data_IF_436758014406
#
_entry.id   IF_436758014406
#
_cell.length_a   1.000
_cell.length_b   1.000
_cell.length_c   1.000
_cell.angle_alpha   90.00
_cell.angle_beta   90.00
_cell.angle_gamma   90.00
#
_symmetry.space_group_name_H-M   'P 1'
#
loop_
_entity.id
_entity.type
_entity.pdbx_description
1 polymer ?
#
# COMPACT_ATOMS: atom_id res chain seq x y z
N UNK A 1 -13.14 -3.55 -6.23
CA UNK A 1 -13.88 -3.61 -5.15
C UNK A 1 -13.51 -4.94 -4.49
N UNK A 2 -12.93 -5.12 -3.25
CA UNK A 2 -13.03 -6.12 -2.31
C UNK A 2 -13.82 -6.15 -1.51
N UNK A 3 -14.57 -6.89 -0.61
CA UNK A 3 -15.54 -6.85 0.81
C UNK A 3 -14.40 -7.53 1.78
N UNK A 4 -14.47 -6.51 3.14
CA UNK A 4 -13.96 -7.70 4.06
C UNK A 4 -14.53 -7.21 5.48
N UNK A 5 -14.96 -8.26 6.22
CA UNK A 5 -16.28 -7.79 7.49
C UNK A 5 -15.40 -8.63 8.83
N UNK A 6 -15.56 -7.60 9.76
CA UNK A 6 -14.94 -8.04 10.92
C UNK A 6 -16.51 -7.97 11.98
N UNK A 7 -16.78 -9.36 12.71
CA UNK A 7 -18.38 -9.26 13.55
C UNK A 7 -18.09 -9.08 14.88
N UNK A 8 -17.89 -8.35 15.55
CA UNK A 8 -18.13 -8.71 17.02
C UNK A 8 -19.27 -8.74 18.10
N UNK A 9 -18.96 -9.80 19.07
CA UNK A 9 -19.66 -9.28 20.17
C UNK A 9 -19.10 -9.91 21.15
N UNK A 10 -19.45 -9.75 22.74
CA UNK A 10 -19.02 -10.07 23.91
C UNK A 10 -17.90 -11.53 23.99
N UNK A 11 -18.24 -12.86 23.25
CA UNK A 11 -17.90 -14.16 22.86
C UNK A 11 -17.40 -14.48 22.01
N UNK A 12 -17.86 -13.40 20.93
CA UNK A 12 -16.79 -14.05 19.90
C UNK A 12 -16.68 -13.18 18.99
N UNK A 13 -15.70 -13.33 18.13
CA UNK A 13 -15.47 -12.86 16.72
C UNK A 13 -14.79 -13.49 14.93
N UNK A 14 -15.82 -12.64 14.40
CA UNK A 14 -15.92 -13.65 12.90
C UNK A 14 -15.68 -12.75 11.74
N UNK A 15 -14.21 -13.13 11.35
CA UNK A 15 -13.99 -12.10 9.60
C UNK A 15 -14.28 -13.16 8.51
N UNK A 16 -15.11 -12.02 7.27
CA UNK A 16 -15.63 -12.61 6.42
C UNK A 16 -15.05 -11.67 5.45
N UNK A 17 -15.18 -12.58 3.84
CA UNK A 17 -14.49 -11.50 2.95
C UNK A 17 -14.52 -12.23 2.03
N UNK A 18 -14.67 -11.83 0.52
CA UNK A 18 -15.02 -12.28 -0.48
C UNK A 18 -13.41 -12.55 -0.94
N UNK A 19 -13.53 -13.84 -2.43
CA UNK A 19 -12.31 -14.01 -2.50
C UNK A 19 -11.83 -13.65 -3.78
N UNK A 20 -12.22 -12.41 -4.38
CA UNK A 20 -11.69 -11.90 -5.50
C UNK A 20 -10.69 -10.98 -5.38
N UNK A 21 -9.46 -11.52 -5.91
CA UNK A 21 -8.19 -10.68 -6.28
C UNK A 21 -7.87 -10.52 -7.66
N UNK A 22 -6.80 -9.35 -7.83
CA UNK A 22 -6.92 -8.69 -8.95
C UNK A 22 -5.14 -9.13 -9.13
N UNK A 23 -4.68 -10.18 -9.84
CA UNK A 23 -3.33 -9.91 -10.40
C UNK A 23 -2.82 -9.29 -11.88
N UNK A 24 -1.96 -8.25 -11.50
CA UNK A 24 -1.51 -7.18 -12.60
C UNK A 24 -0.18 -8.38 -13.28
N UNK A 25 -0.53 -9.13 -13.86
CA UNK A 25 0.43 -9.67 -14.91
C UNK A 25 0.82 -9.29 -15.94
N UNK A 26 1.89 -8.54 -16.57
CA UNK A 26 2.20 -7.75 -17.88
C UNK A 26 0.97 -7.65 -18.97
N UNK A 27 0.81 -6.37 -18.11
CA UNK A 27 -0.59 -5.97 -19.04
C UNK A 27 -2.08 -6.63 -19.25
N UNK A 28 -2.16 -7.75 -18.44
CA UNK A 28 -3.57 -8.40 -18.92
C UNK A 28 -3.82 -8.39 -16.89
N UNK A 29 -5.20 -7.85 -17.01
CA UNK A 29 -5.63 -8.20 -15.26
C UNK A 29 -6.01 -9.80 -15.86
N UNK A 30 -5.66 -10.28 -14.98
CA UNK A 30 -6.44 -11.53 -14.34
C UNK A 30 -7.02 -11.47 -13.07
N UNK A 31 -8.55 -11.63 -12.92
CA UNK A 31 -8.96 -11.89 -11.74
C UNK A 31 -8.77 -13.56 -11.87
N UNK A 32 -8.40 -13.66 -10.35
CA UNK A 32 -7.94 -15.30 -10.05
C UNK A 32 -8.82 -15.17 -9.15
N UNK A 33 -9.99 -16.10 -9.02
CA UNK A 33 -11.26 -16.21 -8.21
C UNK A 33 -11.06 -17.22 -6.90
N UNK A 34 -9.84 -17.02 -6.23
CA UNK A 34 -9.41 -18.00 -4.86
C UNK A 34 -8.74 -17.38 -4.46
N UNK A 35 -8.03 -15.96 -3.69
CA UNK A 35 -7.28 -15.58 -3.02
C UNK A 35 -8.23 -15.74 -1.70
N UNK A 36 -6.89 -16.22 -0.55
CA UNK A 36 -7.48 -16.48 0.56
C UNK A 36 -6.64 -15.30 1.33
N UNK A 37 -7.73 -14.41 1.98
CA UNK A 37 -7.75 -13.14 2.49
C UNK A 37 -8.16 -13.53 4.20
N UNK A 38 -8.22 -14.54 4.78
CA UNK A 38 -8.67 -14.47 6.30
C UNK A 38 -7.63 -16.05 6.58
N UNK A 39 -6.89 -15.63 7.61
CA UNK A 39 -5.90 -16.66 8.08
C UNK A 39 -6.01 -16.31 9.27
N UNK A 40 -5.41 -17.86 10.17
CA UNK A 40 -4.91 -18.35 11.57
C UNK A 40 -3.64 -17.79 11.67
N UNK A 41 -3.67 -16.83 12.95
CA UNK A 41 -2.23 -16.44 12.65
C UNK A 41 -1.40 -17.00 14.00
N UNK A 42 -2.44 -18.27 14.87
CA UNK A 42 -1.97 -18.77 15.66
C UNK A 42 -2.68 -19.88 15.43
N UNK A 43 -1.53 -21.21 15.65
CA UNK A 43 -2.25 -22.82 15.60
C UNK A 43 -3.27 -23.03 17.01
N UNK A 44 -2.96 -22.11 17.97
CA UNK A 44 -3.04 -22.58 18.87
C UNK A 44 -3.66 -21.10 19.73
N UNK A 45 -3.48 -20.35 19.78
CA UNK A 45 -4.33 -19.46 20.21
C UNK A 45 -5.28 -18.83 19.69
N UNK A 46 -6.42 -17.89 19.79
CA UNK A 46 -7.72 -17.76 19.07
C UNK A 46 -7.44 -16.25 18.37
N UNK A 47 -6.53 -16.48 18.16
CA UNK A 47 -6.14 -15.24 17.15
C UNK A 47 -6.03 -15.12 15.73
N UNK A 48 -6.57 -14.62 14.86
CA UNK A 48 -6.62 -14.40 13.66
C UNK A 48 -6.23 -13.17 12.70
N UNK A 49 -6.01 -13.47 11.45
CA UNK A 49 -5.17 -12.02 10.56
C UNK A 49 -6.08 -12.20 9.29
N UNK A 50 -6.32 -11.23 8.87
CA UNK A 50 -7.44 -10.62 7.62
C UNK A 50 -6.38 -9.83 6.60
N UNK A 51 -6.56 -9.82 5.76
CA UNK A 51 -6.06 -8.75 4.85
C UNK A 51 -6.66 -8.28 3.78
N UNK A 52 -6.82 -6.93 3.18
CA UNK A 52 -7.24 -5.77 2.05
C UNK A 52 -6.32 -5.58 1.38
N UNK A 53 -6.85 -5.14 0.34
CA UNK A 53 -6.23 -3.50 -0.68
C UNK A 53 -4.73 -4.77 -1.67
N UNK A 54 -3.94 -4.73 -0.79
CA UNK A 54 -2.80 -5.56 -1.37
C UNK A 54 -2.22 -6.82 -1.09
N UNK A 55 -2.28 -8.13 -1.94
CA UNK A 55 -1.71 -9.43 -1.51
C UNK A 55 -0.59 -9.68 -1.16
N UNK A 56 0.70 -8.59 -1.39
CA UNK A 56 2.22 -9.08 -1.76
C UNK A 56 2.30 -7.74 -0.94
N UNK A 57 3.58 -7.89 -0.01
CA UNK A 57 4.25 -7.08 0.35
C UNK A 57 5.62 -7.15 -0.18
N UNK A 58 5.89 -6.29 -1.18
CA UNK A 58 7.09 -6.19 -2.24
C UNK A 58 6.67 -7.30 -3.53
N UNK A 59 7.72 -8.21 -3.42
CA UNK A 59 7.93 -9.79 -4.60
C UNK A 59 7.51 -10.86 -3.46
N UNK A 60 6.81 -11.09 -2.40
CA UNK A 60 6.48 -11.71 -1.40
C UNK A 60 4.69 -11.64 -1.02
N UNK A 61 4.14 -12.52 -1.44
CA UNK A 61 2.88 -12.63 -0.59
C UNK A 61 2.58 -12.51 0.74
N UNK A 62 1.77 -12.04 1.54
CA UNK A 62 1.17 -11.98 2.79
C UNK A 62 0.56 -13.37 3.40
N UNK A 63 0.29 -14.22 2.38
CA UNK A 63 -0.06 -15.60 3.12
C UNK A 63 1.50 -16.32 3.07
N UNK A 64 2.26 -16.15 3.29
CA UNK A 64 3.96 -16.42 2.66
C UNK A 64 4.10 -16.17 4.48
N UNK A 65 4.10 -14.42 4.11
CA UNK A 65 4.84 -14.07 5.45
C UNK A 65 4.19 -14.32 6.79
N UNK A 66 2.45 -14.73 6.77
CA UNK A 66 1.79 -14.93 7.87
C UNK A 66 1.66 -16.43 7.93
N UNK A 67 1.99 -17.31 6.82
CA UNK A 67 2.45 -18.87 7.27
C UNK A 67 3.54 -18.76 8.12
N UNK A 68 5.03 -18.52 7.83
CA UNK A 68 6.44 -18.32 8.46
C UNK A 68 6.21 -17.71 9.66
N UNK A 69 5.43 -16.77 9.92
CA UNK A 69 5.47 -15.85 11.53
C UNK A 69 4.51 -17.03 12.14
N UNK A 70 3.92 -18.15 11.34
CA UNK A 70 2.54 -18.49 12.69
C UNK A 70 3.95 -19.91 12.81
N UNK A 71 4.75 -20.42 12.14
CA UNK A 71 5.01 -21.73 12.88
C UNK A 71 6.79 -20.99 13.35
N UNK A 72 7.09 -20.06 13.67
CA UNK A 72 7.71 -18.97 14.42
C UNK A 72 7.02 -18.85 15.86
N UNK A 73 5.86 -18.22 15.62
CA UNK A 73 5.08 -17.90 16.70
C UNK A 73 4.84 -19.38 17.50
N UNK A 74 4.65 -20.41 17.15
CA UNK A 74 4.24 -21.91 18.05
C UNK A 74 2.89 -21.99 18.92
N UNK A 75 3.68 -22.05 19.79
CA UNK A 75 2.53 -22.17 21.05
C UNK A 75 3.14 -20.59 22.03
N UNK A 76 3.26 -20.17 21.47
CA UNK A 76 3.64 -18.55 22.29
C UNK A 76 2.12 -17.94 22.24
N UNK A 77 2.43 -17.43 23.35
CA UNK A 77 0.86 -16.55 24.09
C UNK A 77 1.06 -15.11 24.45
N UNK A 78 0.14 -14.72 24.66
CA UNK A 78 0.42 -12.82 24.82
C UNK A 78 -1.19 -12.57 25.48
N UNK A 79 -0.47 -11.58 26.77
CA UNK A 79 -1.75 -11.12 27.49
C UNK A 79 -2.79 -10.26 26.77
N UNK A 80 -2.39 -9.44 25.50
CA UNK A 80 -3.54 -8.60 24.84
C UNK A 80 -3.02 -8.73 23.14
N UNK A 81 -4.01 -8.50 22.61
CA UNK A 81 -3.94 -8.84 21.87
C UNK A 81 -2.82 -7.81 20.54
N UNK A 82 -2.65 -6.69 21.17
CA UNK A 82 -1.82 -5.74 20.65
C UNK A 82 0.03 -6.34 20.71
N UNK A 83 0.19 -7.25 21.93
CA UNK A 83 1.12 -7.94 21.73
C UNK A 83 1.38 -8.74 20.60
N UNK A 84 0.38 -9.48 20.27
CA UNK A 84 1.16 -10.77 19.17
C UNK A 84 1.22 -9.53 17.74
N UNK A 85 0.70 -8.28 17.79
CA UNK A 85 0.55 -7.25 16.56
C UNK A 85 2.23 -6.61 16.90
N UNK A 86 2.42 -6.27 17.80
CA UNK A 86 4.04 -6.04 18.23
C UNK A 86 5.17 -6.63 17.82
N UNK A 87 5.04 -8.27 18.12
CA UNK A 87 5.49 -9.29 17.94
C UNK A 87 5.75 -9.41 16.39
N UNK A 88 4.38 -9.63 15.41
CA UNK A 88 4.35 -9.85 14.27
C UNK A 88 5.45 -8.57 12.89
N UNK A 89 5.22 -7.51 13.85
CA UNK A 89 5.43 -6.36 12.95
C UNK A 89 6.78 -6.25 13.10
N UNK A 90 7.30 -6.64 14.79
CA UNK A 90 8.57 -6.80 14.86
C UNK A 90 9.39 -7.82 14.19
N UNK A 91 8.83 -9.11 13.56
CA UNK A 91 9.42 -10.25 12.63
C UNK A 91 9.03 -9.84 11.21
N UNK A 92 8.48 -8.88 10.75
CA UNK A 92 8.49 -8.63 9.41
C UNK A 92 9.80 -7.53 9.12
N UNK A 93 9.88 -6.66 10.38
CA UNK A 93 11.04 -5.59 10.53
C UNK A 93 12.28 -6.27 10.21
N UNK A 94 12.46 -7.48 10.88
CA UNK A 94 13.89 -8.18 11.15
C UNK A 94 13.90 -9.17 10.27
N UNK A 95 12.85 -9.61 9.09
CA UNK A 95 13.14 -10.23 8.23
C UNK A 95 13.17 -10.23 6.79
N UNK A 96 12.05 -8.93 6.71
CA UNK A 96 11.70 -8.35 5.36
C UNK A 96 11.19 -6.86 5.30
N UNK A 97 12.25 -6.25 5.90
CA UNK A 97 12.57 -4.91 5.86
C UNK A 97 13.66 -5.07 4.37
N UNK A 98 13.13 -4.08 3.79
CA UNK A 98 13.89 -3.87 2.54
C UNK A 98 14.95 -2.90 2.75
N UNK A 99 16.08 -2.66 2.27
CA UNK A 99 16.86 -2.32 2.32
C UNK A 99 16.95 -0.90 1.49
N UNK A 100 17.45 0.24 1.42
CA UNK A 100 17.18 1.50 1.02
C UNK A 100 17.45 1.57 -0.53
N UNK A 101 18.57 0.67 -1.35
CA UNK A 101 18.58 0.61 -2.94
C UNK A 101 16.87 0.14 -3.50
N UNK A 102 16.25 -0.88 -2.79
CA UNK A 102 15.06 -1.49 -2.68
C UNK A 102 14.01 -1.03 -2.49
N UNK A 103 13.99 0.20 -1.56
CA UNK A 103 12.71 0.58 -1.87
C UNK A 103 12.71 1.64 -2.93
N UNK A 104 14.45 2.46 -2.90
CA UNK A 104 14.46 3.17 -4.18
C UNK A 104 13.76 2.92 -5.49
N UNK A 105 14.25 1.63 -5.78
CA UNK A 105 13.47 0.77 -6.85
C UNK A 105 12.13 0.64 -7.40
N UNK A 106 11.61 0.15 -5.72
CA UNK A 106 9.77 0.41 -5.73
C UNK A 106 9.56 2.41 -6.31
N UNK A 107 10.14 2.68 -5.45
CA UNK A 107 9.73 4.44 -5.90
C UNK A 107 10.03 4.93 -7.68
N UNK A 108 11.15 4.43 -8.01
CA UNK A 108 11.34 4.30 -9.42
C UNK A 108 10.40 3.81 -10.54
N UNK A 109 9.80 2.84 -9.93
CA UNK A 109 9.29 1.92 -10.39
C UNK A 109 7.64 2.55 -10.53
N UNK A 110 7.30 3.50 -9.29
CA UNK A 110 5.85 3.42 -9.25
C UNK A 110 5.66 4.65 -10.09
N UNK A 111 7.11 5.89 -9.50
CA UNK A 111 6.83 7.08 -10.83
C UNK A 111 6.49 6.87 -12.46
N UNK A 112 7.20 5.85 -12.70
CA UNK A 112 7.28 5.33 -14.06
C UNK A 112 6.13 5.53 -14.87
N UNK A 113 5.65 4.40 -13.77
CA UNK A 113 4.36 3.80 -14.05
C UNK A 113 2.89 5.17 -13.83
N UNK A 114 3.06 5.80 -12.95
CA UNK A 114 2.43 7.24 -13.30
C UNK A 114 2.61 7.92 -14.31
N UNK A 115 3.89 8.01 -14.65
CA UNK A 115 4.54 9.11 -15.76
C UNK A 115 3.72 8.36 -17.17
N UNK A 116 4.11 7.65 -17.23
CA UNK A 116 3.80 6.42 -18.66
C UNK A 116 2.35 6.46 -18.75
N UNK A 117 1.71 6.26 -17.17
CA UNK A 117 -0.29 6.10 -17.77
C UNK A 117 -0.72 7.36 -18.06
N UNK A 118 -0.11 8.28 -17.33
CA UNK A 118 -1.19 9.89 -17.56
C UNK A 118 -0.20 10.12 -19.12
N UNK A 119 1.19 9.67 -19.31
CA UNK A 119 1.78 10.70 -20.52
C UNK A 119 1.79 9.40 -22.29
N UNK A 120 2.05 8.01 -21.52
CA UNK A 120 2.08 6.98 -22.59
C UNK A 120 0.45 6.90 -23.25
N UNK A 121 -0.89 7.79 -23.05
CA UNK A 121 -1.81 7.75 -23.86
C UNK A 121 -1.11 8.51 -24.84
N UNK A 122 -0.59 9.12 -24.85
CA UNK A 122 -0.62 9.66 -25.90
C UNK A 122 0.31 9.65 -27.50
N UNK A 123 -0.40 8.88 -28.10
CA UNK A 123 0.25 8.09 -29.57
C UNK A 123 0.57 8.97 -30.23
N UNK A 124 0.37 10.17 -30.56
CA UNK A 124 -0.17 11.15 -31.97
C UNK A 124 0.19 12.41 -31.63
N UNK A 125 1.17 12.78 -32.71
CA UNK A 125 1.40 14.04 -33.17
C UNK A 125 0.44 15.63 -32.57
N UNK A 126 -0.10 15.34 -31.33
CA UNK A 126 -0.21 16.84 -30.75
C UNK A 126 -0.53 16.92 -29.78
N UNK A 127 0.88 16.60 -29.21
CA UNK A 127 0.94 17.10 -27.83
C UNK A 127 1.32 18.78 -27.55
N UNK A 128 0.74 19.02 -27.24
CA UNK A 128 0.98 20.40 -26.85
C UNK A 128 0.96 20.61 -25.28
N UNK A 129 1.55 22.25 -24.48
CA UNK A 129 1.38 22.33 -23.16
C UNK A 129 -0.14 22.35 -22.92
N UNK A 130 -0.84 22.62 -23.22
CA UNK A 130 -2.80 22.83 -22.91
C UNK A 130 -2.91 21.30 -22.65
N UNK A 131 -2.97 20.52 -23.65
CA UNK A 131 -2.93 19.17 -23.51
C UNK A 131 -2.53 18.47 -22.41
N UNK A 132 -1.34 18.31 -22.10
CA UNK A 132 -0.67 17.78 -20.75
C UNK A 132 -1.09 18.23 -20.07
N UNK A 133 -1.46 19.53 -19.37
CA UNK A 133 -2.09 19.60 -18.20
C UNK A 133 -3.02 19.65 -17.89
N UNK A 134 -4.27 19.17 -19.53
CA UNK A 134 -5.52 18.53 -19.20
C UNK A 134 -5.31 17.72 -18.57
N UNK A 135 -4.98 16.50 -19.60
CA UNK A 135 -4.83 14.82 -18.86
C UNK A 135 -4.24 14.66 -17.65
N UNK A 136 -3.35 15.75 -17.00
CA UNK A 136 -2.65 15.84 -15.42
C UNK A 136 -3.88 16.11 -14.76
N UNK A 137 -4.43 17.16 -14.90
CA UNK A 137 -5.63 17.49 -14.20
C UNK A 137 -7.11 16.95 -14.39
N UNK A 138 -7.38 15.67 -15.45
CA UNK A 138 -8.50 14.78 -15.36
C UNK A 138 -7.68 13.84 -14.61
N UNK A 139 -6.38 13.49 -14.72
CA UNK A 139 -6.39 12.07 -13.83
C UNK A 139 -6.34 12.89 -12.39
N UNK A 140 -5.75 13.69 -11.79
CA UNK A 140 -5.79 14.01 -10.64
C UNK A 140 -7.57 14.51 -10.26
N UNK A 141 -8.48 14.70 -10.97
CA UNK A 141 -10.12 14.58 -10.60
C UNK A 141 -10.07 13.64 -10.64
N UNK A 142 -9.93 12.43 -11.78
CA UNK A 142 -10.70 10.76 -11.56
C UNK A 142 -9.91 10.04 -10.21
N UNK A 143 -8.29 10.42 -9.69
CA UNK A 143 -8.00 10.28 -8.47
C UNK A 143 -8.56 10.39 -7.13
N UNK A 144 -8.99 11.76 -7.39
CA UNK A 144 -9.83 12.59 -6.33
C UNK A 144 -11.12 12.22 -5.93
N UNK A 145 -11.65 11.74 -7.13
CA UNK A 145 -13.47 10.97 -6.89
C UNK A 145 -13.47 9.71 -6.65
N UNK A 146 -12.48 9.07 -7.04
CA UNK A 146 -12.14 7.41 -6.96
C UNK A 146 -12.35 7.36 -5.28
N UNK A 147 -11.57 8.20 -4.51
CA UNK A 147 -11.73 8.12 -3.32
C UNK A 147 -12.79 8.89 -2.03
N UNK A 148 -13.61 8.69 -1.75
CA UNK A 148 -14.82 9.12 -0.89
C UNK A 148 -13.79 10.26 0.12
N UNK A 149 -13.06 9.90 0.51
CA UNK A 149 -12.00 10.02 1.63
C UNK A 149 -10.62 10.63 1.08
N UNK A 150 -10.97 12.09 0.45
CA UNK A 150 -9.82 12.78 0.04
C UNK A 150 -8.20 12.66 0.89
N UNK A 151 -7.44 13.24 -0.62
CA UNK A 151 -6.12 13.76 -0.68
C UNK A 151 -5.41 14.31 0.63
N UNK A 152 -6.53 15.05 1.32
CA UNK A 152 -6.04 15.94 2.63
C UNK A 152 -5.77 14.67 3.49
N UNK A 153 -5.74 13.40 3.60
CA UNK A 153 -5.69 12.36 5.26
C UNK A 153 -4.11 11.59 4.99
N UNK A 154 -3.60 12.07 3.86
CA UNK A 154 -2.08 12.40 3.88
C UNK A 154 -1.28 12.17 4.70
N UNK A 155 -1.13 11.78 6.31
CA UNK A 155 0.07 12.17 7.53
C UNK A 155 1.24 13.34 6.34
N UNK A 156 1.31 14.42 7.37
CA UNK A 156 2.07 15.20 7.05
C UNK A 156 3.72 14.52 6.93
N UNK A 157 3.96 13.86 7.92
CA UNK A 157 4.84 12.85 8.00
C UNK A 157 5.55 12.13 7.03
N UNK A 158 4.47 11.29 6.23
CA UNK A 158 4.78 10.69 5.08
C UNK A 158 5.03 11.50 4.40
N UNK A 159 4.71 12.79 4.11
CA UNK A 159 4.67 13.91 2.96
C UNK A 159 6.14 14.22 2.96
N UNK A 160 6.38 14.54 4.32
CA UNK A 160 7.22 15.34 4.83
C UNK A 160 8.63 13.94 4.32
N UNK A 161 8.53 13.03 4.73
CA UNK A 161 9.63 12.02 4.53
C UNK A 161 9.99 11.99 3.04
N UNK A 162 8.71 11.96 1.85
CA UNK A 162 9.23 11.82 0.74
C UNK A 162 9.46 12.86 0.45
N UNK A 163 9.44 14.22 0.62
CA UNK A 163 9.87 15.33 0.10
C UNK A 163 11.68 15.28 0.64
N UNK A 164 11.84 15.05 1.66
CA UNK A 164 13.31 15.28 2.61
C UNK A 164 14.00 14.50 1.98
N UNK A 165 13.22 13.29 1.96
CA UNK A 165 14.31 11.97 1.46
C UNK A 165 14.00 11.48 -0.08
N UNK A 166 13.52 11.35 -0.81
CA UNK A 166 12.81 11.04 -2.52
C UNK A 166 12.58 11.90 -2.90
N UNK A 167 12.51 13.52 -2.90
CA UNK A 167 12.26 14.44 -3.90
C UNK A 167 13.37 14.35 -4.85
N UNK A 168 14.56 14.16 -5.18
CA UNK A 168 15.47 14.00 -5.87
C UNK A 168 15.49 13.01 -7.08
N UNK A 169 15.03 11.83 -6.35
CA UNK A 169 14.94 10.48 -7.15
C UNK A 169 13.52 10.68 -7.55
N UNK A 170 12.78 11.09 -6.92
CA UNK A 170 11.43 11.19 -7.84
C UNK A 170 11.44 12.30 -8.81
N UNK A 171 12.06 13.67 -8.43
CA UNK A 171 12.27 14.76 -9.77
C UNK A 171 13.02 13.85 -10.70
N UNK A 172 14.25 13.37 -10.43
CA UNK A 172 14.65 12.70 -11.62
C UNK A 172 14.28 11.61 -12.24
N UNK A 173 13.53 11.02 -11.81
CA UNK A 173 12.59 9.82 -12.36
C UNK A 173 11.28 10.22 -13.50
N UNK A 174 10.85 11.12 -12.92
CA UNK A 174 9.53 12.30 -13.56
C UNK A 174 10.36 12.44 -14.68
N UNK A 175 11.71 13.16 -14.83
CA UNK A 175 12.16 14.04 -16.29
C UNK A 175 12.36 13.05 -16.93
N UNK A 176 13.42 11.50 -16.82
CA UNK A 176 13.91 10.71 -17.58
C UNK A 176 12.39 9.92 -17.84
N UNK A 177 11.33 9.65 -17.83
CA UNK A 177 10.08 9.44 -17.92
C UNK A 177 9.88 10.33 -19.23
N UNK A 178 9.58 11.91 -18.88
CA UNK A 178 9.33 12.25 -19.81
C UNK A 178 9.99 12.05 -20.46
N UNK A 179 11.05 11.79 -20.76
CA UNK A 179 12.10 12.11 -21.81
C UNK A 179 12.02 10.97 -23.03
N UNK A 180 12.10 9.70 -22.06
CA UNK A 180 11.61 8.30 -22.60
C UNK A 180 10.43 8.22 -23.22
N UNK A 181 9.26 9.12 -23.02
CA UNK A 181 8.07 9.47 -23.84
C UNK A 181 8.29 10.45 -24.71
N UNK A 182 9.38 11.00 -25.20
CA UNK A 182 9.67 12.23 -26.27
C UNK A 182 9.53 13.50 -25.72
N UNK A 183 8.81 13.85 -24.63
CA UNK A 183 7.82 14.86 -24.42
C UNK A 183 8.73 16.35 -23.71
N UNK A 184 8.78 17.24 -24.51
CA UNK A 184 9.95 18.44 -24.00
C UNK A 184 9.72 19.07 -22.56
N UNK A 185 10.77 19.05 -22.00
CA UNK A 185 10.54 19.66 -20.52
C UNK A 185 9.97 21.04 -20.69
N UNK A 186 9.88 21.84 -21.62
CA UNK A 186 9.76 23.18 -21.41
C UNK A 186 8.14 23.15 -21.84
N UNK A 187 7.59 22.03 -22.00
CA UNK A 187 5.86 21.46 -21.71
C UNK A 187 4.96 21.73 -21.02
N UNK A 188 5.81 21.31 -19.65
CA UNK A 188 5.32 21.02 -18.13
C UNK A 188 5.58 22.82 -17.47
N UNK A 189 5.10 23.26 -17.04
CA UNK A 189 5.54 24.47 -16.18
C UNK A 189 5.49 23.85 -14.57
N UNK A 190 5.88 24.52 -14.08
CA UNK A 190 6.68 23.94 -12.74
C UNK A 190 5.36 23.84 -12.10
N UNK A 191 4.29 24.18 -11.91
CA UNK A 191 2.71 24.34 -11.48
C UNK A 191 2.58 22.55 -11.64
N UNK A 192 2.61 21.77 -13.01
CA UNK A 192 2.14 21.13 -12.98
C UNK A 192 2.99 19.93 -12.56
N UNK A 193 4.38 20.10 -12.95
CA UNK A 193 5.30 19.64 -12.21
C UNK A 193 5.09 18.99 -10.85
N UNK A 194 5.30 20.11 -9.93
CA UNK A 194 4.78 19.98 -8.51
C UNK A 194 3.21 18.79 -8.49
N UNK A 195 2.48 19.27 -9.39
CA UNK A 195 1.37 17.97 -9.44
C UNK A 195 1.70 16.67 -9.38
N UNK A 196 2.58 16.33 -10.49
CA UNK A 196 3.07 14.73 -10.48
C UNK A 196 3.66 14.04 -9.57
N UNK A 197 4.23 15.29 -8.61
CA UNK A 197 4.79 15.09 -7.43
C UNK A 197 3.90 14.39 -6.25
N UNK A 198 3.09 15.78 -6.33
CA UNK A 198 1.73 15.33 -5.57
C UNK A 198 1.04 13.60 -5.85
N UNK A 199 1.18 13.87 -7.40
CA UNK A 199 -0.09 12.24 -7.32
C UNK A 199 1.13 11.19 -7.10
N UNK A 200 2.19 10.98 -7.39
CA UNK A 200 3.83 10.05 -6.10
C UNK A 200 3.30 10.23 -5.52
N UNK A 201 3.22 10.86 -4.35
CA UNK A 201 2.78 10.98 -3.22
C UNK A 201 1.69 10.14 -2.37
N UNK A 202 0.84 10.28 -3.11
CA UNK A 202 -0.95 10.03 -2.91
C UNK A 202 -1.01 8.53 -3.48
N UNK A 203 -0.14 7.64 -4.94
CA UNK A 203 0.21 6.34 -4.93
C UNK A 203 0.42 5.74 -4.19
N UNK A 204 1.82 6.30 -3.94
CA UNK A 204 3.07 6.18 -2.68
C UNK A 204 2.07 5.19 -1.63
N UNK A 205 1.41 6.41 -0.84
CA UNK A 205 0.53 6.38 0.18
C UNK A 205 -0.49 5.38 0.09
N UNK A 206 -0.94 5.38 -0.94
CA UNK A 206 -2.24 4.36 -1.09
C UNK A 206 -2.02 3.01 -1.49
N UNK A 207 -0.75 2.55 -2.14
CA UNK A 207 0.12 1.33 -2.19
C UNK A 207 0.43 0.78 -0.58
N UNK A 208 -0.86 0.15 -0.07
CA UNK A 208 -0.53 -0.19 1.32
C UNK A 208 -1.32 -1.60 1.31
N UNK A 209 -1.17 -2.23 1.95
CA UNK A 209 -2.08 -4.13 2.52
C UNK A 209 -2.50 -3.31 3.95
N UNK A 210 -4.09 -3.29 4.11
CA UNK A 210 -4.51 -3.63 4.94
C UNK A 210 -4.67 -4.82 5.34
N UNK A 211 -4.32 -4.74 7.02
CA UNK A 211 -4.09 -5.76 7.93
C UNK A 211 -4.80 -5.80 9.14
N UNK A 212 -5.66 -7.08 9.65
CA UNK A 212 -6.65 -6.71 10.51
C UNK A 212 -6.69 -8.14 11.26
N UNK A 213 -5.96 -7.52 12.24
CA UNK A 213 -5.60 -8.80 13.33
C UNK A 213 -7.13 -8.54 14.50
N UNK A 214 -7.60 -10.12 15.26
CA UNK A 214 -8.38 -10.06 15.90
C UNK A 214 -8.60 -11.54 16.68
N UNK A 215 -9.00 -11.20 17.92
CA UNK A 215 -8.71 -12.25 18.57
C UNK A 215 -8.91 -11.94 20.08
N UNK A 216 -8.29 -12.79 20.63
CA UNK A 216 -8.30 -12.29 22.35
C UNK A 216 -7.06 -12.65 23.38
N UNK A 217 -6.40 -11.67 23.52
CA UNK A 217 -4.96 -11.90 24.58
C UNK A 217 -5.81 -12.73 25.70
N UNK A 218 -4.53 -13.52 26.60
CA UNK A 218 -4.80 -14.35 27.31
C UNK A 218 -5.88 -13.15 28.48
N UNK A 219 -5.43 -12.23 29.14
CA UNK A 219 -6.12 -10.76 29.45
C UNK A 219 -7.48 -10.18 29.27
N UNK A 220 -7.60 -10.84 28.02
CA UNK A 220 -9.11 -9.98 27.50
C UNK A 220 -10.14 -11.03 27.80
N UNK A 221 -11.59 -10.62 28.41
CA UNK A 221 -12.57 -10.93 28.53
C UNK A 221 -13.10 -10.97 27.22
N UNK A 222 -12.54 -9.92 26.40
CA UNK A 222 -13.30 -9.84 25.14
C UNK A 222 -12.55 -9.53 24.28
N UNK A 223 -13.31 -10.39 23.07
CA UNK A 223 -12.48 -10.04 21.41
C UNK A 223 -12.33 -8.94 20.92
N UNK A 224 -10.70 -8.43 20.79
CA UNK A 224 -10.37 -6.78 19.97
C UNK A 224 -10.35 -7.28 18.59
N UNK A 225 -10.09 -6.20 17.67
CA UNK A 225 -10.24 -5.94 16.71
C UNK A 225 -9.15 -5.06 15.83
N UNK A 226 -8.36 -4.94 15.48
CA UNK A 226 -7.14 -3.54 15.27
C UNK A 226 -7.15 -3.95 13.96
N UNK A 227 -6.72 -2.44 13.02
CA UNK A 227 -6.39 -2.62 11.64
C UNK A 227 -5.38 -1.82 11.41
N UNK A 228 -4.38 -2.05 10.55
CA UNK A 228 -3.37 -1.49 10.49
C UNK A 228 -2.91 -1.63 8.71
N UNK A 229 -2.80 -0.32 8.49
CA UNK A 229 -2.01 0.06 6.98
C UNK A 229 -0.54 -0.39 6.79
N UNK A 230 -0.27 -0.93 6.06
CA UNK A 230 1.08 -1.44 5.92
C UNK A 230 1.65 -1.35 4.20
N UNK A 231 2.78 0.39 4.43
CA UNK A 231 3.35 0.54 3.12
C UNK A 231 4.24 0.00 3.03
N UNK A 232 4.70 -0.10 1.25
CA UNK A 232 5.97 -0.73 0.81
C UNK A 232 6.89 0.39 1.45
N UNK A 233 7.14 1.76 1.69
CA UNK A 233 8.33 2.43 2.19
C UNK A 233 7.94 2.78 3.32
N UNK A 234 9.35 1.91 3.67
CA UNK A 234 10.30 1.76 5.49
C UNK A 234 10.64 2.87 6.00
N UNK A 235 10.32 3.46 6.49
CA UNK A 235 11.42 4.61 7.35
C UNK A 235 10.58 5.59 8.25
N UNK A 236 9.50 5.10 9.23
CA UNK A 236 9.15 6.23 10.35
C UNK A 236 8.75 5.26 11.38
N UNK A 237 9.76 5.47 12.56
CA UNK A 237 9.77 4.66 13.93
C UNK A 237 8.26 4.81 14.49
N UNK A 238 7.75 3.18 14.31
CA UNK A 238 6.44 2.98 15.44
C UNK A 238 5.04 4.15 15.01
N UNK A 239 4.35 4.11 13.43
CA UNK A 239 3.43 4.09 12.79
C UNK A 239 2.74 3.46 11.96
N UNK A 240 2.68 2.51 12.88
CA UNK A 240 1.17 1.19 12.74
C UNK A 240 0.35 2.84 12.28
N UNK A 241 -0.13 2.72 11.27
CA UNK A 241 -1.55 3.69 10.61
C UNK A 241 -2.27 2.94 11.19
N UNK A 242 -2.76 2.57 12.87
CA UNK A 242 -3.79 2.35 13.16
C UNK A 242 -5.23 3.00 12.54
N UNK A 243 -6.21 3.23 11.52
CA UNK A 243 -7.55 3.89 11.53
C UNK A 243 -8.33 2.75 12.06
#
# INVERSE_FOLDING_TARGET
>A
MTAEIAILNNNALVFASDSAGTVNYQSRNQINDSFNKIFMLSKYEPVGIMIYQNLNFFDISWETIISIYRDKLGKKKFNHLNDYINDFFNFIECNFKKNEEEQERYIIKAVKWIVEDILGTSNDNGLNKEYLENLINEKLANLKDSVNESWDNIPKEFIDLILKKYRNLITSEINNSMMYCNIPFNLLSSKYFNKLIEIAQYILYEDYTGVVFGGFGEDEVHPSVISVNVGKIFNIGCAIIIF
#
